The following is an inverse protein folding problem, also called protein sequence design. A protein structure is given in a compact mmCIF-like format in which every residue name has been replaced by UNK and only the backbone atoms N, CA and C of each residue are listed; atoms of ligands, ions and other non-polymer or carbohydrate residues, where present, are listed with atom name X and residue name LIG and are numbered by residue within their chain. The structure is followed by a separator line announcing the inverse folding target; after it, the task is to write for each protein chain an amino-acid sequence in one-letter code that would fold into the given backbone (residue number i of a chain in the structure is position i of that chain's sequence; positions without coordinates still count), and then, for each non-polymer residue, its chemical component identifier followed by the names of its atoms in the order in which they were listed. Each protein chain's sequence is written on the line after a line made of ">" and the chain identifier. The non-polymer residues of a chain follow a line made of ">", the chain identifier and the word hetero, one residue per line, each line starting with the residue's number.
data_IF_144765699424
#
_entry.id   IF_144765699424
#
_cell.length_a   1.000
_cell.length_b   1.000
_cell.length_c   1.000
_cell.angle_alpha   90.00
_cell.angle_beta   90.00
_cell.angle_gamma   90.00
#
_symmetry.space_group_name_H-M   'P 1'
#
loop_
_entity.id
_entity.type
_entity.pdbx_description
1 polymer ?
#
# COMPACT_ATOMS: atom_id res chain seq x y z
N UNK A 1 31.90 -9.07 35.85
CA UNK A 1 31.49 -9.74 35.56
C UNK A 1 31.16 -9.96 34.01
N UNK A 2 31.47 -10.95 33.23
CA UNK A 2 31.25 -10.56 31.46
C UNK A 2 29.64 -10.06 31.20
N UNK A 3 29.31 -9.60 30.28
CA UNK A 3 28.07 -9.17 29.90
C UNK A 3 27.89 -9.96 28.99
N UNK A 4 26.80 -10.73 28.85
CA UNK A 4 26.64 -11.62 27.49
C UNK A 4 25.99 -10.41 26.68
N UNK A 5 26.84 -9.65 25.78
CA UNK A 5 26.89 -9.07 24.90
C UNK A 5 26.43 -9.48 23.24
N UNK A 6 27.08 -10.78 23.25
CA UNK A 6 26.88 -11.91 22.42
C UNK A 6 25.22 -11.97 21.62
N UNK A 7 24.71 -12.08 22.13
CA UNK A 7 23.30 -11.86 22.03
C UNK A 7 22.98 -10.46 21.66
N UNK A 8 22.92 -9.32 22.17
CA UNK A 8 22.82 -7.71 21.96
C UNK A 8 23.15 -7.59 21.04
N UNK A 9 24.55 -7.98 20.16
CA UNK A 9 25.26 -7.87 19.29
C UNK A 9 24.45 -8.53 18.34
N UNK A 10 24.24 -9.47 18.23
CA UNK A 10 23.79 -9.84 16.88
C UNK A 10 22.59 -9.28 16.69
N UNK A 11 21.48 -9.16 17.87
CA UNK A 11 20.12 -8.31 17.33
C UNK A 11 20.27 -6.75 16.82
N UNK A 12 21.36 -6.00 17.48
CA UNK A 12 21.69 -4.78 17.14
C UNK A 12 22.34 -4.77 15.53
N UNK A 13 22.52 -5.95 15.14
CA UNK A 13 23.16 -6.09 13.54
C UNK A 13 21.93 -6.54 12.60
N UNK A 14 21.35 -7.50 13.22
CA UNK A 14 20.15 -7.78 12.64
C UNK A 14 18.77 -6.82 12.25
N UNK A 15 19.29 -5.91 13.52
CA UNK A 15 17.76 -4.46 13.13
C UNK A 15 18.37 -3.31 12.53
N UNK A 16 20.23 -3.24 12.49
CA UNK A 16 20.64 -2.64 12.01
C UNK A 16 20.94 -2.44 10.43
N UNK A 17 20.68 -3.97 10.01
CA UNK A 17 20.71 -4.07 8.73
C UNK A 17 19.47 -3.49 7.93
N UNK A 18 18.40 -4.03 8.87
CA UNK A 18 16.73 -4.06 8.18
C UNK A 18 16.19 -2.31 8.57
N UNK A 19 17.01 -1.86 9.37
CA UNK A 19 17.03 0.02 8.86
C UNK A 19 17.61 0.91 8.07
N UNK A 20 19.06 0.18 7.40
CA UNK A 20 19.78 0.53 6.52
C UNK A 20 18.92 0.30 5.30
N UNK A 21 18.52 -1.08 5.26
CA UNK A 21 17.45 -1.44 3.96
C UNK A 21 16.41 -0.15 3.88
N UNK A 22 15.71 -0.20 4.91
CA UNK A 22 14.92 0.32 4.69
C UNK A 22 14.88 1.90 4.47
N UNK A 23 16.25 2.19 4.79
CA UNK A 23 16.55 3.90 4.71
C UNK A 23 16.83 3.53 3.22
N UNK A 24 17.75 2.50 2.27
CA UNK A 24 18.22 2.46 1.06
C UNK A 24 16.79 2.71 0.22
N UNK A 25 15.99 1.85 0.32
CA UNK A 25 14.69 1.73 -0.03
C UNK A 25 13.82 3.08 -0.44
N UNK A 26 13.75 3.42 0.80
CA UNK A 26 13.07 4.85 1.13
C UNK A 26 13.69 5.90 -0.28
N UNK A 27 15.04 5.81 -0.33
CA UNK A 27 15.61 7.17 -0.77
C UNK A 27 15.47 7.07 -2.07
N UNK A 28 15.16 5.79 -2.47
CA UNK A 28 14.81 4.91 -3.99
C UNK A 28 13.32 5.51 -4.64
N UNK A 29 12.73 5.66 -3.52
CA UNK A 29 11.09 6.14 -3.90
C UNK A 29 11.31 7.57 -4.33
N UNK A 30 10.74 7.81 -5.63
CA UNK A 30 10.69 9.30 -6.40
C UNK A 30 9.17 9.35 -5.24
N UNK A 31 8.90 10.86 -5.42
CA UNK A 31 7.73 11.33 -5.25
C UNK A 31 6.73 11.05 -6.38
N UNK A 32 5.69 10.22 -5.57
CA UNK A 32 4.54 9.46 -6.97
C UNK A 32 4.31 11.03 -7.55
N UNK A 33 4.04 10.26 -9.15
CA UNK A 33 3.09 11.44 -9.69
C UNK A 33 1.64 11.29 -8.79
N UNK A 34 1.03 12.68 -9.01
CA UNK A 34 -0.10 13.18 -8.07
C UNK A 34 -1.04 13.67 -8.93
N UNK A 35 -2.00 13.11 -9.82
CA UNK A 35 -2.90 13.64 -10.19
C UNK A 35 -3.98 14.05 -9.67
N UNK A 36 -4.72 15.18 -9.16
CA UNK A 36 -6.31 15.48 -8.18
C UNK A 36 -7.11 14.80 -8.91
N UNK A 37 -7.45 14.86 -9.95
CA UNK A 37 -8.67 14.00 -10.74
C UNK A 37 -8.48 12.67 -10.40
N UNK A 38 -7.12 12.19 -10.14
CA UNK A 38 -7.28 10.56 -10.02
C UNK A 38 -7.07 10.00 -8.50
N UNK A 39 -7.14 10.91 -7.41
CA UNK A 39 -7.44 11.37 -6.23
C UNK A 39 -8.99 11.50 -5.98
N UNK A 40 -9.42 12.41 -6.37
CA UNK A 40 -10.88 12.78 -7.08
C UNK A 40 -11.65 11.65 -6.73
N UNK A 41 -11.17 10.71 -7.78
CA UNK A 41 -12.19 9.46 -8.43
C UNK A 41 -11.81 8.66 -7.43
N UNK A 42 -10.57 8.13 -6.55
CA UNK A 42 -10.59 7.38 -5.37
C UNK A 42 -11.57 8.01 -4.22
N UNK A 43 -11.66 8.93 -4.19
CA UNK A 43 -12.37 9.33 -3.13
C UNK A 43 -13.85 9.09 -3.30
N UNK A 44 -14.23 9.21 -4.96
CA UNK A 44 -15.19 8.61 -5.31
C UNK A 44 -16.39 7.56 -4.97
N UNK A 45 -15.15 6.68 -4.92
CA UNK A 45 -15.43 4.91 -4.94
C UNK A 45 -16.18 4.98 -3.85
N UNK A 46 -17.43 3.63 -3.86
CA UNK A 46 -18.25 3.37 -3.02
C UNK A 46 -17.39 2.24 -2.37
N UNK A 47 -17.79 1.86 -1.12
CA UNK A 47 -17.34 0.59 -0.02
C UNK A 47 -17.44 -0.50 -0.45
N UNK A 48 -16.37 -1.16 -0.49
CA UNK A 48 -16.70 -2.62 -1.04
C UNK A 48 -16.14 -3.08 -2.23
N UNK A 49 -15.87 -3.54 -3.55
CA UNK A 49 -15.45 -4.45 -4.41
C UNK A 49 -16.42 -4.38 -5.49
N UNK A 50 -16.41 -3.49 -6.82
CA UNK A 50 -17.17 -3.43 -7.49
C UNK A 50 -15.81 -4.21 -9.25
N UNK A 51 -16.97 -4.99 -9.91
CA UNK A 51 -15.52 -5.44 -11.24
C UNK A 51 -17.36 -4.87 -12.43
N UNK A 52 -16.12 -3.86 -13.63
CA UNK A 52 -17.22 -3.64 -14.53
C UNK A 52 -16.52 -4.36 -15.95
N UNK A 53 -17.15 -5.28 -16.18
CA UNK A 53 -16.68 -5.83 -17.60
C UNK A 53 -17.36 -4.79 -19.09
N UNK A 54 -16.40 -4.27 -20.29
CA UNK A 54 -16.75 -4.13 -21.54
C UNK A 54 -15.78 -4.47 -22.24
N UNK A 55 -16.17 -4.72 -23.69
CA UNK A 55 -15.47 -6.16 -24.72
C UNK A 55 -14.13 -6.07 -24.69
N UNK A 56 -13.47 -4.50 -24.70
CA UNK A 56 -12.32 -4.79 -24.78
C UNK A 56 -11.51 -4.63 -23.12
N UNK A 57 -11.96 -4.47 -22.17
CA UNK A 57 -11.88 -3.84 -20.95
C UNK A 57 -12.68 -4.10 -19.92
N UNK A 58 -11.46 -4.54 -18.67
CA UNK A 58 -12.35 -4.70 -17.31
C UNK A 58 -11.82 -3.86 -16.59
N UNK A 59 -12.49 -3.82 -15.45
CA UNK A 59 -12.21 -2.07 -14.51
C UNK A 59 -12.52 -2.90 -13.29
N UNK A 60 -11.88 -2.59 -12.14
CA UNK A 60 -11.82 -3.02 -10.74
C UNK A 60 -12.03 -2.06 -10.21
N UNK A 61 -12.78 -1.63 -8.84
CA UNK A 61 -12.79 -0.63 -8.46
C UNK A 61 -13.13 -1.50 -6.68
N UNK A 62 -12.25 -0.56 -5.72
CA UNK A 62 -12.66 -1.45 -4.54
C UNK A 62 -11.97 -0.23 -3.44
N UNK A 63 -12.85 -0.41 -2.69
CA UNK A 63 -12.70 0.56 -1.63
C UNK A 63 -12.57 -0.20 0.04
N UNK A 64 -12.10 0.08 1.37
CA UNK A 64 -12.31 -0.36 2.26
C UNK A 64 -12.05 1.14 3.10
N UNK A 65 -12.95 1.63 3.99
CA UNK A 65 -13.09 2.08 4.70
C UNK A 65 -13.07 1.46 6.63
N UNK A 66 -12.41 1.55 7.70
CA UNK A 66 -12.37 1.00 8.80
C UNK A 66 -12.13 1.66 10.35
N UNK A 67 -12.84 2.05 11.11
CA UNK A 67 -12.22 2.50 12.48
C UNK A 67 -11.58 1.45 13.31
N UNK A 68 -10.34 1.60 13.57
CA UNK A 68 -10.01 0.90 14.52
C UNK A 68 -9.91 1.29 15.97
N UNK A 69 -10.43 1.17 17.26
CA UNK A 69 -10.20 1.14 18.41
C UNK A 69 -9.20 0.68 19.27
N UNK A 70 -8.49 1.29 20.26
CA UNK A 70 -7.95 0.50 21.19
C UNK A 70 -8.79 0.04 22.60
N UNK A 71 -9.71 -0.24 23.02
CA UNK A 71 -10.48 -0.34 23.64
C UNK A 71 -11.66 0.14 23.95
N UNK A 72 -12.64 0.45 24.98
CA UNK A 72 -14.02 0.79 24.81
C UNK A 72 -14.37 2.48 24.50
N UNK A 73 -13.01 2.94 25.19
CA UNK A 73 -12.88 4.53 25.89
C UNK A 73 -11.17 5.06 24.73
N UNK A 74 -10.72 4.17 23.99
CA UNK A 74 -9.15 4.36 24.00
C UNK A 74 -9.00 5.35 22.42
N UNK A 75 -7.83 5.58 21.61
CA UNK A 75 -7.78 6.33 20.83
C UNK A 75 -8.05 5.26 19.81
N UNK A 76 -8.46 5.64 18.47
CA UNK A 76 -8.60 5.08 17.56
C UNK A 76 -7.82 5.32 15.85
N UNK A 77 -8.29 4.95 15.58
CA UNK A 77 -7.90 4.95 13.35
C UNK A 77 -8.63 4.77 12.88
N UNK A 78 -8.65 5.77 11.83
CA UNK A 78 -9.50 5.24 10.41
C UNK A 78 -8.32 4.91 9.42
N UNK A 79 -8.34 3.90 9.05
CA UNK A 79 -7.94 3.11 7.88
C UNK A 79 -9.06 3.19 6.17
N UNK A 80 -8.62 4.45 5.53
CA UNK A 80 -9.42 4.18 4.12
C UNK A 80 -8.64 3.86 2.82
N UNK A 81 -8.64 2.63 2.44
CA UNK A 81 -7.81 2.34 1.04
C UNK A 81 -8.67 2.47 0.49
N UNK A 82 -8.57 2.50 -1.05
CA UNK A 82 -9.03 2.57 -2.49
C UNK A 82 -8.07 2.69 -3.32
N UNK A 83 -8.44 1.54 -4.03
CA UNK A 83 -7.77 1.31 -5.50
C UNK A 83 -8.40 1.29 -7.06
N UNK A 84 -7.84 1.20 -8.05
CA UNK A 84 -8.21 1.96 -9.27
C UNK A 84 -7.67 0.90 -10.01
N UNK A 85 -8.52 -0.44 -10.96
CA UNK A 85 -7.53 -1.17 -12.07
C UNK A 85 -8.68 -1.32 -12.93
N UNK A 86 -7.50 -1.16 -14.39
CA UNK A 86 -7.69 -1.20 -15.57
C UNK A 86 -7.10 -2.18 -16.48
N UNK A 87 -7.82 -3.12 -16.83
CA UNK A 87 -7.36 -3.84 -17.61
C UNK A 87 -7.86 -3.80 -19.08
N UNK A 88 -6.68 -3.58 -20.19
CA UNK A 88 -7.19 -3.51 -21.74
C UNK A 88 -6.44 -4.44 -22.56
N UNK A 89 -6.99 -5.75 -23.16
CA UNK A 89 -6.30 -6.52 -24.01
C UNK A 89 -6.45 -6.39 -25.24
N UNK A 90 -6.05 -6.70 -26.30
CA UNK A 90 -5.97 -6.46 -27.19
C UNK A 90 -4.89 -7.06 -28.43
N UNK A 91 -5.57 -7.81 -29.32
CA UNK A 91 -4.88 -8.64 -30.48
C UNK A 91 -3.90 -7.80 -31.06
N UNK A 92 -2.40 -8.50 -30.97
CA UNK A 92 -1.59 -7.64 -31.88
C UNK A 92 -1.09 -8.85 -32.82
N UNK A 93 -1.11 -8.23 -34.59
CA UNK A 93 -1.14 -9.19 -35.17
C UNK A 93 0.68 -9.03 -35.29
N UNK A 94 1.25 -10.00 -35.25
CA UNK A 94 2.99 -9.41 -36.21
C UNK A 94 2.70 -8.93 -37.63
N UNK A 95 3.48 -8.23 -38.17
CA UNK A 95 3.66 -7.93 -39.72
C UNK A 95 4.60 -8.10 -40.18
#
# INVERSE_FOLDING_TARGET
>A
MPLPIAPIAGFALRYGAVAVAAYAVSRRVDRGFRDQRAEDALDELNEGVSVRRDAEQTNVAGRFCRVIRIGDDGPGVEIDISALGRIRLRRVNRR
#
